data_IF_244385330341
#
_entry.id   IF_244385330341
#
_cell.length_a   1.000
_cell.length_b   1.000
_cell.length_c   1.000
_cell.angle_alpha   90.00
_cell.angle_beta   90.00
_cell.angle_gamma   90.00
#
_symmetry.space_group_name_H-M   'P 1'
#
loop_
_entity.id
_entity.type
_entity.pdbx_description
1 polymer ?
#
# COMPACT_ATOMS: atom_id res chain seq x y z
N UNK A 1 37.15 22.41 -8.57
CA UNK A 1 38.53 21.61 -7.87
C UNK A 1 38.47 20.88 -7.09
N UNK A 2 38.43 19.51 -7.50
CA UNK A 2 39.70 18.83 -8.69
C UNK A 2 40.04 17.56 -8.15
N UNK A 3 39.24 17.05 -9.13
CA UNK A 3 39.07 15.24 -8.75
C UNK A 3 40.92 14.69 -8.80
N UNK A 4 40.75 14.00 -7.94
CA UNK A 4 42.02 13.47 -7.63
C UNK A 4 42.19 12.74 -8.69
N UNK A 5 42.87 12.66 -9.41
CA UNK A 5 43.51 11.09 -10.82
C UNK A 5 43.87 9.96 -9.98
N UNK A 6 43.43 9.61 -9.64
CA UNK A 6 44.14 7.89 -9.03
C UNK A 6 44.85 6.68 -10.08
N UNK A 7 45.61 7.61 -10.60
CA UNK A 7 46.72 6.60 -11.87
C UNK A 7 47.96 7.93 -11.93
N UNK A 8 48.42 6.88 -11.07
CA UNK A 8 49.87 6.98 -11.15
C UNK A 8 50.69 6.60 -9.37
N UNK A 9 51.13 5.72 -9.26
CA UNK A 9 52.52 5.17 -8.54
C UNK A 9 52.37 3.60 -8.64
N UNK A 10 53.44 2.80 -9.21
CA UNK A 10 53.48 1.37 -9.01
C UNK A 10 54.79 2.03 -7.63
N UNK A 11 55.47 1.08 -7.11
CA UNK A 11 55.52 -0.47 -6.82
C UNK A 11 55.42 -0.99 -6.00
N UNK A 12 55.67 -2.57 -5.80
CA UNK A 12 55.31 -3.52 -4.94
C UNK A 12 54.10 -4.51 -4.55
N UNK A 13 54.32 -5.81 -4.80
CA UNK A 13 52.82 -6.64 -4.87
C UNK A 13 52.31 -7.25 -3.72
N UNK A 14 52.50 -7.01 -2.65
CA UNK A 14 52.38 -7.03 -0.93
C UNK A 14 51.29 -6.15 -0.63
N UNK A 15 51.12 -4.70 -0.95
CA UNK A 15 50.30 -4.20 -0.30
C UNK A 15 48.77 -3.94 -0.86
N UNK A 16 48.90 -4.79 -2.18
CA UNK A 16 47.56 -4.62 -2.96
C UNK A 16 46.37 -5.25 -2.25
N UNK A 17 46.19 -6.15 -1.37
CA UNK A 17 45.42 -6.90 -0.36
C UNK A 17 44.55 -6.13 0.11
N UNK A 18 45.11 -5.14 0.83
CA UNK A 18 44.41 -4.43 1.78
C UNK A 18 43.79 -2.73 1.46
N UNK A 19 43.97 -2.52 0.12
CA UNK A 19 43.61 -1.24 -0.27
C UNK A 19 43.02 -1.44 -1.22
N UNK A 20 42.74 -2.73 -1.82
CA UNK A 20 41.42 -3.68 -2.27
C UNK A 20 40.18 -3.71 -1.32
N UNK A 21 40.39 -4.13 -0.16
CA UNK A 21 39.03 -4.31 0.25
C UNK A 21 38.57 -3.11 1.29
N UNK A 22 39.31 -1.82 1.56
CA UNK A 22 39.10 -0.37 2.13
C UNK A 22 38.59 0.05 0.88
N UNK A 23 38.90 0.29 -0.64
CA UNK A 23 38.11 0.84 -1.80
C UNK A 23 36.53 0.22 -2.03
N UNK A 24 36.38 -1.11 -1.89
CA UNK A 24 34.89 -1.77 -1.70
C UNK A 24 34.22 -1.62 -0.74
N UNK A 25 34.98 -1.41 0.34
CA UNK A 25 34.04 -1.11 1.63
C UNK A 25 33.63 0.65 1.69
N UNK A 26 34.21 1.36 0.64
CA UNK A 26 33.68 2.39 0.82
C UNK A 26 32.61 2.74 -0.39
N UNK A 27 32.92 2.17 -1.44
CA UNK A 27 31.79 1.83 -2.07
C UNK A 27 30.68 1.35 -1.86
N UNK A 28 30.72 0.01 -0.74
CA UNK A 28 29.47 -0.60 -0.39
C UNK A 28 28.80 0.80 1.06
N UNK A 29 29.55 2.06 0.88
CA UNK A 29 28.63 2.74 2.29
C UNK A 29 27.95 3.85 1.27
N UNK A 30 28.36 3.83 0.10
CA UNK A 30 27.40 5.21 -0.51
C UNK A 30 26.05 4.88 -1.01
N UNK A 31 25.38 5.78 -0.45
CA UNK A 31 23.88 6.09 -0.38
C UNK A 31 23.23 4.85 -0.99
N UNK A 32 22.33 4.09 -0.08
CA UNK A 32 21.10 3.04 0.20
C UNK A 32 19.97 3.52 -0.67
N UNK A 33 20.30 4.98 -0.57
CA UNK A 33 18.68 6.12 -1.29
C UNK A 33 19.01 6.29 -2.67
N UNK A 34 20.04 6.11 -3.29
CA UNK A 34 20.37 6.23 -4.49
C UNK A 34 20.58 5.33 -5.19
N UNK A 35 19.90 3.87 -5.30
CA UNK A 35 20.21 2.98 -6.16
C UNK A 35 19.04 3.02 -7.38
N UNK A 36 18.70 4.18 -7.70
CA UNK A 36 17.60 3.71 -9.06
C UNK A 36 18.27 3.68 -10.17
N UNK A 37 18.34 2.68 -11.38
CA UNK A 37 18.78 2.34 -12.21
C UNK A 37 18.94 3.91 -12.72
N UNK A 38 19.83 4.78 -13.25
CA UNK A 38 19.70 5.79 -14.23
C UNK A 38 18.55 5.58 -15.14
N UNK A 39 17.56 6.80 -15.05
CA UNK A 39 16.68 6.68 -16.16
C UNK A 39 17.13 7.07 -17.35
N UNK A 40 17.18 5.83 -18.04
CA UNK A 40 17.91 5.95 -19.53
C UNK A 40 16.71 6.72 -20.28
N UNK A 41 17.36 7.97 -21.10
CA UNK A 41 16.61 8.40 -21.95
C UNK A 41 16.28 7.66 -22.94
N UNK A 42 15.34 6.71 -22.76
CA UNK A 42 14.24 5.58 -23.75
C UNK A 42 12.99 6.35 -24.60
N UNK A 43 13.45 6.76 -25.79
CA UNK A 43 12.37 6.66 -26.75
C UNK A 43 10.39 7.46 -26.13
N UNK A 44 10.61 8.11 -25.33
CA UNK A 44 9.22 8.77 -24.89
C UNK A 44 8.70 9.37 -25.98
N UNK A 45 7.27 9.12 -26.50
CA UNK A 45 6.70 10.31 -27.36
C UNK A 45 6.75 11.38 -26.73
N UNK A 46 7.14 12.35 -27.17
CA UNK A 46 7.03 13.23 -26.51
C UNK A 46 5.89 14.37 -26.48
N UNK A 47 4.79 14.26 -25.78
CA UNK A 47 3.47 13.93 -25.54
C UNK A 47 2.84 16.14 -24.91
N UNK A 48 4.35 16.63 -25.31
CA UNK A 48 4.10 17.97 -24.89
C UNK A 48 3.42 18.36 -23.36
N UNK A 49 4.05 17.20 -22.52
CA UNK A 49 3.31 17.14 -20.95
C UNK A 49 4.67 17.74 -20.83
N UNK A 50 4.45 18.56 -19.47
CA UNK A 50 5.32 19.45 -18.85
C UNK A 50 6.23 18.54 -17.47
N UNK A 51 7.47 18.82 -17.31
CA UNK A 51 8.05 18.06 -16.28
C UNK A 51 7.46 17.77 -15.30
N UNK A 52 7.57 16.81 -15.00
CA UNK A 52 7.07 16.58 -13.55
C UNK A 52 6.55 17.27 -12.39
N UNK A 53 5.98 17.58 -11.87
CA UNK A 53 5.93 18.77 -10.68
C UNK A 53 6.59 17.99 -8.84
N UNK A 54 7.54 18.60 -8.93
CA UNK A 54 8.26 18.41 -8.34
C UNK A 54 8.45 18.95 -6.68
N UNK A 55 7.22 18.15 -6.27
CA UNK A 55 6.99 17.85 -4.77
C UNK A 55 8.16 18.37 -3.62
N UNK A 56 8.32 19.12 -2.63
CA UNK A 56 9.55 19.18 -1.80
C UNK A 56 9.31 17.62 -0.83
N UNK A 57 10.07 17.07 -0.04
CA UNK A 57 9.62 15.63 0.75
C UNK A 57 8.50 16.10 1.40
N UNK A 58 8.63 17.28 2.32
CA UNK A 58 7.99 18.15 3.45
C UNK A 58 6.54 18.25 2.74
N UNK A 59 6.52 18.63 1.60
CA UNK A 59 5.21 19.15 1.05
C UNK A 59 4.24 17.59 0.68
N UNK A 60 4.94 16.34 0.06
CA UNK A 60 4.48 15.49 0.22
C UNK A 60 3.77 14.66 1.64
N UNK A 61 4.80 14.79 2.95
CA UNK A 61 4.04 14.33 3.90
C UNK A 61 3.21 15.45 5.02
N UNK A 62 3.04 16.75 4.34
CA UNK A 62 1.80 17.11 4.42
C UNK A 62 0.69 16.81 3.63
N UNK A 63 1.11 16.49 2.37
CA UNK A 63 -0.43 16.09 1.41
C UNK A 63 -0.80 14.88 2.49
N UNK A 64 0.02 13.83 2.40
CA UNK A 64 -0.44 12.60 3.11
C UNK A 64 -1.15 12.61 4.48
N UNK A 65 -0.45 13.70 5.20
CA UNK A 65 -1.07 13.57 6.59
C UNK A 65 -2.57 14.19 6.67
N UNK A 66 -2.55 15.18 5.26
CA UNK A 66 -3.87 16.07 4.89
C UNK A 66 -4.70 14.93 4.88
N UNK A 67 -4.13 14.23 3.48
CA UNK A 67 -5.50 12.99 3.42
C UNK A 67 -5.88 11.99 4.21
N UNK A 68 -5.15 11.69 4.84
CA UNK A 68 -5.43 10.61 5.93
C UNK A 68 -6.53 11.60 6.84
N UNK A 69 -5.89 12.45 7.39
CA UNK A 69 -6.68 13.45 8.57
C UNK A 69 -8.29 13.71 7.64
N UNK A 70 -8.08 14.02 6.82
CA UNK A 70 -9.64 14.64 5.68
C UNK A 70 -10.70 13.14 5.51
N UNK A 71 -9.81 11.68 5.40
CA UNK A 71 -10.62 10.89 5.98
C UNK A 71 -10.94 10.75 6.90
N UNK A 72 -10.42 10.86 8.22
CA UNK A 72 -10.74 10.66 9.62
C UNK A 72 -12.01 11.57 9.67
N UNK A 73 -11.92 12.93 9.18
CA UNK A 73 -13.14 13.81 9.62
C UNK A 73 -14.17 13.76 8.73
N UNK A 74 -14.03 13.36 7.72
CA UNK A 74 -15.25 12.56 6.76
C UNK A 74 -15.83 11.26 7.21
N UNK A 75 -15.19 10.80 7.42
CA UNK A 75 -15.98 9.49 8.59
C UNK A 75 -17.11 10.02 9.80
N UNK A 76 -16.00 10.72 10.46
CA UNK A 76 -16.84 11.16 11.73
C UNK A 76 -17.83 11.88 11.00
N UNK A 77 -17.95 12.89 10.40
CA UNK A 77 -18.74 13.80 9.67
C UNK A 77 -19.76 12.78 9.50
N UNK A 78 -19.47 11.72 8.79
CA UNK A 78 -20.77 10.75 8.26
C UNK A 78 -21.21 9.86 9.66
N UNK A 79 -20.67 9.96 10.87
CA UNK A 79 -21.11 9.51 12.03
C UNK A 79 -20.65 8.17 12.31
N UNK A 80 -19.18 7.93 11.75
CA UNK A 80 -18.89 6.57 12.10
C UNK A 80 -18.21 6.75 13.55
N UNK A 81 -18.15 5.31 14.09
CA UNK A 81 -17.74 5.37 15.46
C UNK A 81 -16.07 5.80 15.67
N UNK A 82 -15.56 6.39 16.29
CA UNK A 82 -13.63 6.85 16.47
C UNK A 82 -13.31 6.00 16.35
N UNK A 83 -13.75 4.75 17.65
CA UNK A 83 -13.14 3.60 18.51
C UNK A 83 -14.20 2.75 18.30
N UNK A 84 -14.10 1.62 18.74
CA UNK A 84 -15.04 0.11 18.49
C UNK A 84 -16.30 0.62 20.43
N UNK A 85 -17.65 0.51 19.95
CA UNK A 85 -18.27 0.74 21.00
C UNK A 85 -18.43 -0.10 21.62
N UNK A 86 -17.33 -1.21 22.08
CA UNK A 86 -16.94 -1.87 23.36
C UNK A 86 -15.74 -1.27 23.66
N UNK A 87 -15.61 -0.05 23.41
CA UNK A 87 -14.56 1.09 24.71
C UNK A 87 -13.36 1.03 24.67
N UNK A 88 -12.68 -0.16 23.90
CA UNK A 88 -11.01 -0.83 24.02
C UNK A 88 -10.85 -0.91 22.14
N UNK A 89 -9.53 -1.03 21.74
CA UNK A 89 -9.00 -1.24 20.59
C UNK A 89 -7.70 -1.97 20.88
N UNK A 90 -8.05 -3.53 19.70
CA UNK A 90 -6.86 -4.35 20.29
C UNK A 90 -6.43 -4.26 18.66
N UNK A 91 -5.01 -4.40 19.24
CA UNK A 91 -4.19 -4.58 17.55
C UNK A 91 -4.20 -5.29 16.67
N UNK A 92 -5.12 -6.93 17.04
CA UNK A 92 -5.84 -7.63 15.63
C UNK A 92 -7.14 -8.31 16.47
N UNK A 93 -7.95 -8.36 15.73
CA UNK A 93 -9.05 -9.09 15.88
C UNK A 93 -9.48 -9.84 14.81
N UNK A 94 -9.66 -11.30 15.34
CA UNK A 94 -9.73 -12.41 14.45
C UNK A 94 -10.78 -13.16 14.09
N UNK A 95 -12.49 -12.74 15.05
CA UNK A 95 -13.64 -13.05 14.28
C UNK A 95 -14.29 -12.09 13.47
N UNK A 96 -14.70 -13.02 12.72
CA UNK A 96 -15.32 -11.87 11.47
C UNK A 96 -16.91 -11.90 11.45
N UNK A 97 -17.88 -12.94 12.24
CA UNK A 97 -18.98 -12.88 12.33
C UNK A 97 -19.00 -11.83 13.97
N UNK A 98 -19.09 -10.70 13.91
CA UNK A 98 -18.39 -10.29 14.94
C UNK A 98 -18.71 -8.95 14.71
N UNK A 99 -19.62 -8.40 15.76
CA UNK A 99 -20.29 -6.45 15.81
C UNK A 99 -18.95 -5.79 16.34
N UNK A 100 -17.67 -6.82 16.47
CA UNK A 100 -16.11 -5.75 16.67
C UNK A 100 -15.81 -6.22 15.48
N UNK A 101 -15.97 -6.88 14.44
CA UNK A 101 -15.48 -7.00 13.30
C UNK A 101 -14.82 -5.01 12.32
N UNK A 102 -13.66 -5.02 11.99
CA UNK A 102 -13.30 -3.47 11.33
C UNK A 102 -13.52 -2.49 12.31
N UNK A 103 -13.57 -2.92 13.66
CA UNK A 103 -13.93 -1.93 14.71
C UNK A 103 -12.25 -1.28 15.72
N UNK A 104 -11.35 -2.17 15.20
CA UNK A 104 -10.38 -2.63 15.73
C UNK A 104 -8.93 -1.93 14.61
N UNK A 105 -7.65 -1.82 15.59
CA UNK A 105 -6.15 -1.75 14.37
C UNK A 105 -6.24 -2.29 13.22
N UNK A 106 -6.13 -3.99 13.39
CA UNK A 106 -6.22 -4.93 12.30
C UNK A 106 -7.07 -6.10 12.46
N UNK A 107 -7.15 -6.87 11.77
CA UNK A 107 -8.13 -8.19 11.03
C UNK A 107 -7.98 -8.90 10.08
N UNK A 108 -8.29 -9.89 9.76
CA UNK A 108 -8.45 -10.48 9.02
C UNK A 108 -8.62 -9.81 7.35
N UNK A 109 -9.44 -8.63 7.14
CA UNK A 109 -8.83 -7.60 5.88
C UNK A 109 -8.04 -6.61 5.58
N UNK A 110 -7.28 -6.15 6.81
CA UNK A 110 -6.08 -6.01 6.69
C UNK A 110 -4.84 -6.09 5.49
N UNK A 111 -4.93 -7.16 5.42
CA UNK A 111 -4.08 -8.11 4.35
C UNK A 111 -4.81 -7.37 3.21
N UNK A 112 -6.23 -6.87 2.65
CA UNK A 112 -6.44 -6.79 1.55
C UNK A 112 -5.50 -5.02 1.16
N UNK A 113 -5.65 -4.59 2.23
CA UNK A 113 -5.20 -3.23 1.72
C UNK A 113 -3.84 -3.12 1.46
N UNK A 114 -2.71 -3.91 2.44
CA UNK A 114 -1.43 -4.38 1.84
C UNK A 114 -1.62 -4.74 0.15
N UNK A 115 -2.21 -5.60 0.00
CA UNK A 115 -2.63 -5.84 -1.79
C UNK A 115 -2.81 -4.42 -2.29
N UNK A 116 -3.54 -3.84 -1.72
CA UNK A 116 -4.19 -2.64 -2.50
C UNK A 116 -2.97 -1.65 -2.85
N UNK A 117 -1.82 -1.46 -1.96
CA UNK A 117 -0.77 -0.76 -1.73
C UNK A 117 0.08 -1.85 -3.16
N UNK A 118 0.25 -2.56 -3.09
CA UNK A 118 0.48 -3.55 -4.49
C UNK A 118 0.41 -3.42 -5.56
N UNK A 119 -1.29 -2.89 -5.50
CA UNK A 119 -1.63 -2.78 -7.11
C UNK A 119 -1.59 -1.39 -7.63
N UNK A 120 -1.40 -0.31 -6.58
CA UNK A 120 -1.77 1.12 -6.31
C UNK A 120 -0.26 1.63 -6.93
N UNK A 121 0.72 0.95 -6.34
CA UNK A 121 1.95 0.99 -6.83
C UNK A 121 2.37 0.44 -7.80
N UNK A 122 2.08 -0.72 -8.76
CA UNK A 122 2.49 -0.94 -9.90
C UNK A 122 1.50 -0.20 -11.30
N UNK A 123 0.22 0.05 -10.91
CA UNK A 123 -0.58 0.85 -11.39
C UNK A 123 0.13 2.22 -11.71
N UNK A 124 -0.04 3.02 -10.62
CA UNK A 124 0.81 4.09 -10.96
C UNK A 124 2.31 4.71 -11.42
N UNK A 125 2.78 3.25 -11.29
CA UNK A 125 4.29 3.29 -12.05
C UNK A 125 4.21 2.58 -13.23
N UNK A 126 3.16 2.26 -13.90
CA UNK A 126 2.66 1.54 -15.03
C UNK A 126 2.42 3.21 -15.43
N UNK A 127 1.32 3.81 -15.49
CA UNK A 127 0.59 4.82 -15.72
C UNK A 127 2.21 6.19 -15.73
N UNK A 128 2.81 6.37 -14.94
CA UNK A 128 3.90 7.21 -14.83
C UNK A 128 4.71 7.06 -16.20
N UNK A 129 4.42 5.80 -17.16
CA UNK A 129 4.76 5.85 -18.29
C UNK A 129 4.45 7.02 -19.73
N UNK A 130 3.08 7.10 -19.09
CA UNK A 130 2.35 7.91 -19.96
C UNK A 130 2.09 9.44 -19.58
N UNK A 131 1.87 9.59 -18.15
CA UNK A 131 1.77 10.55 -17.32
C UNK A 131 2.67 10.97 -16.38
N UNK A 132 3.95 11.70 -16.82
CA UNK A 132 5.27 11.69 -15.84
C UNK A 132 4.98 12.60 -14.07
N UNK A 133 4.97 11.25 -13.40
CA UNK A 133 4.91 11.66 -11.80
C UNK A 133 5.65 11.03 -11.17
N UNK A 134 6.39 12.12 -10.04
CA UNK A 134 7.22 11.68 -9.00
C UNK A 134 6.56 10.43 -8.11
N UNK A 135 7.57 9.79 -7.00
CA UNK A 135 7.30 9.07 -6.40
C UNK A 135 6.49 9.46 -5.44
N UNK A 136 6.67 11.11 -4.80
CA UNK A 136 5.52 11.46 -3.95
C UNK A 136 4.30 11.60 -4.47
N UNK A 137 4.28 11.93 -5.83
CA UNK A 137 3.19 12.34 -5.98
C UNK A 137 1.98 11.20 -6.56
N UNK A 138 2.75 9.82 -6.62
CA UNK A 138 2.60 8.78 -7.04
C UNK A 138 1.54 8.19 -5.27
N UNK A 139 2.79 8.32 -4.54
CA UNK A 139 2.26 8.31 -2.87
C UNK A 139 0.79 8.77 -2.59
N UNK A 140 0.97 10.33 -3.18
CA UNK A 140 -0.20 10.84 -2.48
C UNK A 140 -1.73 10.59 -3.21
N UNK A 141 -1.36 10.01 -4.39
CA UNK A 141 -2.57 9.42 -5.50
C UNK A 141 -3.06 8.36 -5.12
N UNK A 142 -1.94 7.87 -4.41
CA UNK A 142 -2.43 6.36 -3.95
C UNK A 142 -3.11 6.07 -2.41
N UNK A 143 -2.94 7.49 -1.49
CA UNK A 143 -3.44 7.79 -0.54
C UNK A 143 -4.83 8.05 -0.81
N UNK A 144 -4.87 9.31 -1.99
CA UNK A 144 -6.05 9.37 -1.89
C UNK A 144 -7.21 8.55 -2.50
N UNK A 145 -6.85 7.79 -3.47
CA UNK A 145 -7.57 6.65 -3.16
C UNK A 145 -8.21 5.57 -3.01
N UNK A 146 -7.25 5.21 -1.50
CA UNK A 146 -7.34 3.91 -0.49
C UNK A 146 -8.40 5.41 0.30
N UNK A 147 -8.24 6.18 0.77
CA UNK A 147 -8.91 7.30 1.42
C UNK A 147 -10.72 7.39 0.96
N UNK A 148 -10.55 7.46 -0.26
CA UNK A 148 -11.74 7.72 -1.41
C UNK A 148 -12.64 6.38 -1.54
N UNK A 149 -11.50 5.04 -1.22
CA UNK A 149 -12.27 3.77 -1.13
C UNK A 149 -12.62 3.62 0.23
N UNK A 150 -12.29 4.01 1.29
CA UNK A 150 -12.65 3.96 2.66
C UNK A 150 -13.93 4.80 2.98
N UNK A 151 -13.96 6.16 2.87
CA UNK A 151 -15.12 6.43 2.76
C UNK A 151 -16.66 6.22 1.84
N UNK A 152 -16.32 5.53 0.95
CA UNK A 152 -16.87 4.70 -0.13
C UNK A 152 -17.91 3.74 0.48
N UNK A 153 -16.78 2.71 1.17
CA UNK A 153 -16.75 1.61 2.13
C UNK A 153 -18.07 1.71 3.42
N UNK A 154 -17.78 2.65 4.16
CA UNK A 154 -18.58 3.49 5.10
C UNK A 154 -19.76 3.79 4.32
N UNK A 155 -19.97 4.13 3.37
CA UNK A 155 -21.35 4.58 3.19
C UNK A 155 -22.65 3.60 3.50
N UNK A 156 -23.62 4.11 3.82
CA UNK A 156 -24.86 3.21 4.29
C UNK A 156 -25.16 2.42 2.66
N UNK A 157 -25.07 2.91 1.53
CA UNK A 157 -25.30 2.53 0.42
C UNK A 157 -24.49 0.72 0.36
N UNK A 158 -23.47 1.60 0.54
CA UNK A 158 -22.74 0.06 0.54
C UNK A 158 -22.43 -0.93 1.46
N UNK A 159 -22.67 -0.89 2.97
CA UNK A 159 -22.57 -1.40 4.31
C UNK A 159 -23.68 -2.26 3.71
N UNK A 160 -25.32 -2.06 3.52
CA UNK A 160 -26.35 -2.58 3.03
C UNK A 160 -25.88 -3.85 2.17
N UNK A 161 -25.03 -3.20 1.09
CA UNK A 161 -25.07 -4.38 -0.26
C UNK A 161 -23.78 -5.30 0.43
N UNK A 162 -22.96 -5.08 1.26
CA UNK A 162 -22.38 -6.01 2.38
C UNK A 162 -23.21 -7.09 3.28
N UNK A 163 -24.13 -6.54 3.92
CA UNK A 163 -24.72 -7.08 4.38
C UNK A 163 -25.95 -8.28 3.71
N UNK A 164 -26.16 -7.27 2.28
CA UNK A 164 -26.79 -8.61 1.36
C UNK A 164 -26.26 -9.72 0.39
N UNK A 165 -25.03 -9.30 0.39
CA UNK A 165 -24.34 -9.97 -0.42
C UNK A 165 -23.24 -10.97 -0.19
N UNK A 166 -22.48 -10.83 1.03
CA UNK A 166 -21.88 -11.52 2.07
C UNK A 166 -21.83 -12.15 3.40
N UNK A 167 -21.53 -12.57 3.93
CA UNK A 167 -21.53 -13.29 5.74
C UNK A 167 -21.33 -12.17 6.83
N UNK A 168 -20.99 -11.30 6.28
CA UNK A 168 -20.84 -9.78 6.89
C UNK A 168 -22.17 -9.71 7.68
N UNK A 169 -23.30 -10.21 8.21
CA UNK A 169 -24.29 -10.06 8.75
C UNK A 169 -24.41 -8.72 9.24
N UNK A 170 -23.59 -8.66 10.23
CA UNK A 170 -23.39 -7.65 11.91
C UNK A 170 -22.74 -6.64 11.63
N UNK A 171 -21.73 -6.71 10.03
CA UNK A 171 -21.39 -5.63 9.31
C UNK A 171 -22.46 -3.67 9.21
N UNK A 172 -21.67 -2.61 10.29
CA UNK A 172 -21.84 -1.02 10.48
C UNK A 172 -21.60 -0.41 9.58
N UNK A 173 -20.17 -0.71 8.84
CA UNK A 173 -19.21 0.19 8.73
C UNK A 173 -18.23 -0.29 10.27
N UNK A 174 -16.85 0.49 9.37
CA UNK A 174 -15.56 0.59 10.24
C UNK A 174 -15.33 1.60 11.11
N UNK A 175 -15.11 1.21 12.14
CA UNK A 175 -14.37 2.76 13.18
C UNK A 175 -13.63 3.27 12.73
N UNK A 176 -13.59 4.63 12.81
CA UNK A 176 -12.22 5.48 12.03
C UNK A 176 -11.14 5.18 12.33
N UNK A 177 -10.23 4.86 13.68
CA UNK A 177 -9.35 4.31 13.74
C UNK A 177 -9.05 2.60 13.03
N UNK A 178 -10.14 1.72 12.45
CA UNK A 178 -9.57 0.86 11.48
C UNK A 178 -9.75 1.34 10.02
N UNK A 179 -10.35 2.41 9.48
CA UNK A 179 -9.76 2.87 8.18
C UNK A 179 -8.96 3.64 8.08
N UNK A 180 -8.57 3.76 8.45
CA UNK A 180 -7.12 5.14 8.57
C UNK A 180 -6.11 4.45 9.00
N UNK A 181 -6.03 2.54 10.21
CA UNK A 181 -5.34 1.51 9.98
C UNK A 181 -5.02 1.24 8.59
N UNK A 182 -6.02 0.89 7.94
CA UNK A 182 -6.11 0.29 6.53
C UNK A 182 -5.74 0.61 5.86
N UNK A 183 -5.88 2.67 5.36
CA UNK A 183 -4.74 3.33 4.81
C UNK A 183 -3.39 3.22 5.17
N UNK A 184 -3.01 3.11 6.50
CA UNK A 184 -1.25 2.81 6.73
C UNK A 184 -1.10 1.66 6.50
N UNK A 185 -2.24 0.18 5.92
CA UNK A 185 -1.33 -1.14 5.80
C UNK A 185 -1.53 -0.97 4.17
N UNK A 186 -2.06 -0.03 3.50
CA UNK A 186 -2.12 0.04 2.40
C UNK A 186 -0.49 0.72 2.02
N UNK A 187 -0.41 2.26 2.54
CA UNK A 187 1.02 2.87 2.87
C UNK A 187 2.45 1.80 3.00
N UNK A 188 2.07 0.87 3.79
CA UNK A 188 3.28 -0.35 3.85
C UNK A 188 3.35 -1.43 2.47
N UNK A 189 2.11 -1.52 2.28
CA UNK A 189 1.88 -2.16 0.84
C UNK A 189 2.82 -1.49 -0.46
N UNK A 190 2.56 -0.08 -0.64
CA UNK A 190 2.80 0.71 -1.64
C UNK A 190 4.45 0.90 -0.98
N UNK A 191 5.30 0.66 0.11
CA UNK A 191 6.49 0.91 -0.25
C UNK A 191 6.74 -0.49 -0.15
N UNK A 192 6.46 -1.90 0.66
CA UNK A 192 7.12 -3.26 -0.42
C UNK A 192 7.33 -3.25 -1.12
N UNK A 193 6.33 -2.60 -2.37
CA UNK A 193 5.81 -3.05 -3.91
C UNK A 193 7.18 -2.06 -4.67
N UNK A 194 7.48 -1.09 -3.49
CA UNK A 194 8.71 -0.18 -4.09
C UNK A 194 10.40 -1.15 -3.56
N UNK A 195 10.34 -1.63 -2.94
CA UNK A 195 11.61 -2.28 -2.74
C UNK A 195 11.79 -3.68 -2.61
N UNK A 196 10.68 -4.66 -3.11
CA UNK A 196 10.76 -5.84 -3.50
C UNK A 196 10.29 -6.00 -4.96
N UNK A 197 11.76 -7.01 -5.07
CA UNK A 197 10.82 -7.30 -6.81
C UNK A 197 9.58 -7.47 -7.01
N UNK A 198 9.32 -7.57 -8.20
CA UNK A 198 7.92 -7.67 -8.55
C UNK A 198 7.51 -9.23 -8.36
N UNK A 199 8.01 -10.06 -8.61
CA UNK A 199 7.91 -11.67 -8.14
C UNK A 199 7.11 -11.95 -6.79
N UNK A 200 8.11 -11.13 -5.87
CA UNK A 200 7.81 -11.53 -4.59
C UNK A 200 6.86 -10.69 -4.01
N UNK A 201 6.21 -9.51 -4.56
CA UNK A 201 5.35 -8.64 -4.00
C UNK A 201 3.72 -9.62 -4.75
N UNK A 202 4.13 -10.25 -5.44
CA UNK A 202 2.89 -11.30 -6.22
C UNK A 202 2.81 -12.39 -5.59
N UNK A 203 3.65 -13.20 -5.04
CA UNK A 203 4.22 -14.80 -4.28
C UNK A 203 3.49 -13.81 -3.15
N UNK A 204 3.97 -12.30 -2.49
CA UNK A 204 3.10 -12.25 -1.12
C UNK A 204 1.43 -12.04 -1.35
N UNK A 205 1.19 -11.06 -2.20
CA UNK A 205 -0.71 -11.22 -2.63
C UNK A 205 -1.21 -12.56 -2.76
N UNK A 206 -0.72 -13.58 -3.33
CA UNK A 206 -1.42 -14.32 -3.52
C UNK A 206 -1.66 -15.43 -2.24
N UNK A 207 -0.19 -15.42 -0.94
CA UNK A 207 0.34 -15.81 0.19
C UNK A 207 -1.15 -15.45 0.84
N UNK A 208 -1.16 -13.83 0.94
CA UNK A 208 -2.70 -13.35 1.67
C UNK A 208 -3.72 -14.11 1.65
N UNK A 209 -4.27 -13.90 -0.16
CA UNK A 209 -5.25 -14.08 -0.58
C UNK A 209 -5.80 -15.79 -0.15
N UNK A 210 -4.88 -16.44 -0.62
CA UNK A 210 -4.66 -17.91 -0.07
C UNK A 210 -5.20 -18.11 1.61
N UNK A 211 -4.49 -17.81 1.98
CA UNK A 211 -4.20 -17.52 3.78
C UNK A 211 -5.50 -16.88 4.25
N UNK A 212 -6.23 -15.47 3.72
CA UNK A 212 -7.07 -15.08 4.13
C UNK A 212 -8.23 -16.13 3.97
N UNK A 213 -8.09 -16.29 2.36
CA UNK A 213 -9.75 -17.12 2.10
C UNK A 213 -9.90 -18.79 2.74
N UNK A 214 -8.35 -19.36 2.97
CA UNK A 214 -8.65 -20.34 3.84
C UNK A 214 -9.01 -20.43 5.31
N UNK A 215 -8.98 -19.49 5.83
CA UNK A 215 -8.92 -18.85 7.51
C UNK A 215 -10.73 -18.22 7.34
N UNK A 216 -11.26 -17.52 6.61
CA UNK A 216 -12.28 -16.92 6.45
C UNK A 216 -13.42 -17.19 5.88
N UNK A 217 -12.64 -18.03 4.77
CA UNK A 217 -13.55 -18.59 3.89
C UNK A 217 -13.89 -16.73 2.66
N UNK A 218 -13.19 -15.89 2.92
CA UNK A 218 -13.02 -14.69 2.15
C UNK A 218 -12.09 -14.05 1.87
N UNK A 219 -11.76 -13.47 0.99
CA UNK A 219 -10.52 -12.63 0.52
C UNK A 219 -11.00 -11.40 0.01
N UNK A 220 -10.14 -10.48 -1.11
CA UNK A 220 -10.46 -9.36 -1.54
C UNK A 220 -10.71 -9.71 -3.06
N UNK A 221 -10.37 -10.80 -3.31
CA UNK A 221 -11.06 -11.13 -5.03
C UNK A 221 -12.71 -12.01 -4.73
N UNK A 222 -12.62 -12.50 -3.88
CA UNK A 222 -14.04 -12.84 -3.61
C UNK A 222 -15.00 -12.07 -2.80
N UNK A 223 -14.10 -10.88 -1.76
CA UNK A 223 -15.05 -9.62 -1.81
C UNK A 223 -15.37 -8.52 -2.50
N UNK A 224 -14.84 -8.61 -3.77
CA UNK A 224 -14.48 -7.49 -4.66
C UNK A 224 -16.03 -8.44 -6.31
N UNK A 225 -15.88 -9.31 -6.13
CA UNK A 225 -16.83 -10.52 -6.95
C UNK A 225 -17.69 -10.29 -6.35
N UNK A 226 -18.16 -10.47 -5.00
CA UNK A 226 -19.33 -11.10 -4.27
C UNK A 226 -19.97 -9.49 -4.20
N UNK A 227 -19.25 -8.51 -4.33
CA UNK A 227 -20.23 -7.15 -3.80
C UNK A 227 -20.58 -6.48 -5.71
N UNK A 228 -19.66 -6.61 -6.35
CA UNK A 228 -20.02 -6.75 -8.17
C UNK A 228 -20.96 -7.70 -8.84
N UNK A 229 -20.80 -9.01 -8.31
CA UNK A 229 -21.55 -10.08 -9.11
C UNK A 229 -22.32 -11.38 -8.02
N UNK A 230 -22.74 -10.66 -7.27
CA UNK A 230 -23.25 -12.04 -6.06
C UNK A 230 -23.51 -13.22 -6.94
N UNK A 231 -22.89 -14.50 -6.15
CA UNK A 231 -23.35 -15.48 -6.73
C UNK A 231 -23.46 -16.32 -5.39
N UNK A 232 -24.28 -17.00 -5.82
CA UNK A 232 -25.01 -17.90 -4.53
C UNK A 232 -24.03 -18.95 -4.21
N UNK A 233 -23.91 -19.58 -5.10
CA UNK A 233 -22.75 -20.63 -4.58
C UNK A 233 -21.43 -20.41 -3.78
N UNK A 234 -20.96 -19.23 -3.89
CA UNK A 234 -19.84 -18.24 -3.46
C UNK A 234 -20.40 -18.47 -1.57
N UNK A 235 -21.83 -17.60 -1.60
CA UNK A 235 -22.34 -16.78 -0.24
C UNK A 235 -22.74 -18.24 0.18
N UNK A 236 -23.44 -19.79 -0.28
CA UNK A 236 -23.24 -21.13 0.63
C UNK A 236 -21.91 -21.70 0.98
N UNK A 237 -21.03 -21.28 0.12
CA UNK A 237 -19.72 -22.11 0.64
C UNK A 237 -18.91 -21.12 1.79
N UNK A 238 -19.52 -19.79 1.82
CA UNK A 238 -18.97 -19.02 3.00
C UNK A 238 -19.95 -18.42 4.32
N UNK A 239 -20.73 -19.46 4.11
CA UNK A 239 -21.44 -19.44 4.95
C UNK A 239 -21.57 -20.99 5.65
N UNK A 240 -20.89 -21.99 5.21
CA UNK A 240 -20.69 -22.80 5.45
C UNK A 240 -21.97 -23.80 5.13
N UNK A 241 -22.57 -23.79 4.32
CA UNK A 241 -23.47 -24.73 3.69
C UNK A 241 -23.80 -25.43 2.79
#
# INVERSE_FOLDING_TARGET
>A
MTELDCRRTQPEATFRRHAGIQCAQRKAKGNFFERHPKESDDGRPNLGIDAPVKLTRNQVIIACLGLIALQAAILLAMGREPICKCGYVKLWHGVVMSSENSQHLSDWYSPSHIIHGFIFYFALWRLSRWIPMSFGMRLIVAIAVEASWEVIENTSWLIERYRGTTVSLDYYGDSVINSVADTLFMIVGFFLARWWPVWLSVAVAIALELIVGYMIRDNLTLNVLMLLWPVQSIFDWQAGR
#
